data_IF_265334310928
#
_entry.id   IF_265334310928
#
_cell.length_a   1.000
_cell.length_b   1.000
_cell.length_c   1.000
_cell.angle_alpha   90.00
_cell.angle_beta   90.00
_cell.angle_gamma   90.00
#
_symmetry.space_group_name_H-M   'P 1'
#
loop_
_entity.id
_entity.type
_entity.pdbx_description
1 polymer ?
#
# COMPACT_ATOMS: atom_id res chain seq x y z
N UNK A 1 2.82 68.54 -59.37
CA UNK A 1 1.49 67.79 -60.07
C UNK A 1 1.67 66.40 -60.29
N UNK A 2 0.42 65.58 -60.17
CA UNK A 2 0.49 64.31 -60.27
C UNK A 2 1.52 63.37 -59.56
N UNK A 3 1.41 62.94 -58.83
CA UNK A 3 0.57 61.09 -58.38
C UNK A 3 0.88 60.10 -59.37
N UNK A 4 1.10 59.11 -58.38
CA UNK A 4 0.54 57.82 -58.89
C UNK A 4 1.30 56.35 -58.70
N UNK A 5 1.62 55.89 -57.26
CA UNK A 5 1.76 54.49 -57.22
C UNK A 5 1.62 53.18 -58.48
N UNK A 6 2.56 51.98 -57.72
CA UNK A 6 1.98 50.54 -57.80
C UNK A 6 3.33 49.54 -56.64
N UNK A 7 2.84 49.65 -55.83
CA UNK A 7 2.59 48.06 -55.86
C UNK A 7 3.71 46.92 -56.10
N UNK A 8 4.19 46.27 -55.07
CA UNK A 8 4.89 44.88 -55.30
C UNK A 8 5.33 44.68 -53.52
N UNK A 9 4.25 43.55 -52.96
CA UNK A 9 4.21 43.03 -51.55
C UNK A 9 5.47 41.45 -51.94
N UNK A 10 6.60 41.52 -51.57
CA UNK A 10 7.02 39.94 -51.15
C UNK A 10 6.78 39.13 -49.75
N UNK A 11 5.86 38.19 -50.45
CA UNK A 11 5.32 37.22 -49.82
C UNK A 11 6.65 36.59 -48.67
N UNK A 12 7.26 36.52 -47.63
CA UNK A 12 7.83 35.28 -47.19
C UNK A 12 7.17 34.80 -46.49
N UNK A 13 6.98 33.20 -47.23
CA UNK A 13 6.92 31.86 -46.36
C UNK A 13 8.21 31.61 -45.51
N UNK A 14 7.83 31.93 -44.34
CA UNK A 14 9.11 31.71 -43.87
C UNK A 14 8.65 31.16 -42.26
N UNK A 15 8.56 29.99 -42.17
CA UNK A 15 8.49 28.78 -40.95
C UNK A 15 8.18 28.70 -39.88
N UNK A 16 7.11 28.47 -39.63
CA UNK A 16 6.47 28.04 -38.31
C UNK A 16 7.87 27.52 -37.58
N UNK A 17 7.79 28.10 -36.06
CA UNK A 17 8.55 28.23 -34.83
C UNK A 17 7.80 28.24 -33.80
N UNK A 18 6.97 26.97 -33.85
CA UNK A 18 6.10 26.57 -32.48
C UNK A 18 7.34 26.62 -31.80
N UNK A 19 7.03 27.12 -31.09
CA UNK A 19 8.37 26.62 -29.30
C UNK A 19 7.16 25.86 -28.73
N UNK A 20 6.92 24.80 -28.63
CA UNK A 20 5.89 23.28 -28.04
C UNK A 20 6.40 23.26 -27.07
N UNK A 21 5.66 23.36 -26.00
CA UNK A 21 5.98 23.52 -24.62
C UNK A 21 6.47 21.65 -24.11
N UNK A 22 7.70 22.15 -23.67
CA UNK A 22 7.92 20.80 -22.51
C UNK A 22 7.70 21.03 -20.65
N UNK A 23 6.12 20.24 -21.14
CA UNK A 23 5.89 20.12 -19.39
C UNK A 23 6.01 18.64 -19.80
N UNK A 24 7.02 17.93 -19.13
CA UNK A 24 7.44 16.39 -18.99
C UNK A 24 7.28 16.36 -17.39
N UNK A 25 6.10 16.93 -17.28
CA UNK A 25 5.63 15.60 -15.78
C UNK A 25 5.45 14.49 -15.78
N UNK A 26 6.17 14.04 -16.07
CA UNK A 26 6.59 11.89 -16.10
C UNK A 26 5.30 11.89 -14.65
N UNK A 27 3.98 11.82 -14.62
CA UNK A 27 3.10 10.52 -13.83
C UNK A 27 4.19 9.43 -13.53
N UNK A 28 4.35 9.34 -12.78
CA UNK A 28 5.73 8.37 -12.54
C UNK A 28 5.10 6.86 -12.29
N UNK A 29 5.27 5.90 -12.86
CA UNK A 29 4.50 4.78 -12.70
C UNK A 29 5.23 3.60 -11.34
N UNK A 30 5.46 4.42 -10.61
CA UNK A 30 6.32 3.87 -9.59
C UNK A 30 5.54 3.98 -7.92
N UNK A 31 4.71 5.00 -7.62
CA UNK A 31 3.64 4.62 -6.79
C UNK A 31 3.23 3.64 -6.43
N UNK A 32 2.80 3.06 -4.95
CA UNK A 32 2.21 1.87 -5.18
C UNK A 32 0.47 2.17 -4.78
N UNK A 33 -0.18 1.70 -5.72
CA UNK A 33 -1.58 2.03 -5.33
C UNK A 33 -2.30 1.45 -4.15
N UNK A 34 -3.63 1.54 -3.63
CA UNK A 34 -3.93 0.64 -2.37
C UNK A 34 -4.38 -0.09 -2.94
N UNK A 35 -4.34 -1.67 -2.75
CA UNK A 35 -4.88 -3.38 -3.28
C UNK A 35 -6.24 -2.82 -3.25
N UNK A 36 -7.36 -3.58 -4.17
CA UNK A 36 -8.57 -3.39 -4.42
C UNK A 36 -9.28 -4.39 -3.37
N UNK A 37 -10.08 -3.77 -2.63
CA UNK A 37 -10.62 -5.45 -1.70
C UNK A 37 -11.48 -6.30 -2.44
N UNK A 38 -11.02 -7.50 -2.14
CA UNK A 38 -11.73 -8.60 -2.91
C UNK A 38 -12.84 -9.08 -2.90
N UNK A 39 -13.75 -8.09 -2.05
CA UNK A 39 -15.08 -8.24 -2.30
C UNK A 39 -15.65 -6.92 -2.30
N UNK A 40 -17.08 -6.78 -2.35
CA UNK A 40 -18.18 -5.55 -1.82
C UNK A 40 -17.83 -4.83 -0.34
N UNK A 41 -17.37 -3.95 -0.13
CA UNK A 41 -17.56 -3.07 1.56
C UNK A 41 -18.66 -3.67 2.13
N UNK A 42 -19.90 -4.57 1.80
CA UNK A 42 -21.02 -4.80 2.26
C UNK A 42 -20.97 -6.42 2.67
N UNK A 43 -20.25 -6.85 2.23
CA UNK A 43 -19.71 -8.50 2.17
C UNK A 43 -19.87 -9.21 3.53
N UNK A 44 -19.10 -8.55 4.51
CA UNK A 44 -18.68 -8.78 5.68
C UNK A 44 -19.67 -8.37 7.07
N UNK A 45 -20.81 -8.08 6.59
CA UNK A 45 -21.91 -8.05 7.45
C UNK A 45 -22.61 -9.42 7.64
N UNK A 46 -23.12 -9.46 9.06
CA UNK A 46 -23.16 -8.67 10.32
C UNK A 46 -22.14 -8.28 11.16
N UNK A 47 -20.82 -8.83 10.73
CA UNK A 47 -19.64 -8.99 11.31
C UNK A 47 -18.60 -8.34 11.11
N UNK A 48 -18.62 -7.11 10.03
CA UNK A 48 -17.79 -5.92 9.82
C UNK A 48 -18.55 -5.17 9.15
N UNK A 49 -19.28 -4.01 9.72
CA UNK A 49 -20.19 -3.17 8.98
C UNK A 49 -19.01 -2.52 7.81
N UNK A 50 -19.90 -2.23 6.72
CA UNK A 50 -19.32 -1.67 5.56
C UNK A 50 -18.90 -0.28 5.76
N UNK A 51 -19.24 0.64 6.70
CA UNK A 51 -18.72 2.10 7.31
C UNK A 51 -17.37 1.29 7.99
N UNK A 52 -16.96 0.19 9.07
CA UNK A 52 -15.96 0.24 9.07
C UNK A 52 -14.97 -0.42 8.37
N UNK A 53 -15.37 -1.02 7.51
CA UNK A 53 -14.56 -1.38 6.45
C UNK A 53 -13.76 0.13 5.26
N UNK A 54 -14.80 0.81 4.59
CA UNK A 54 -14.59 1.88 4.26
C UNK A 54 -13.62 2.17 4.80
N UNK A 55 -13.60 2.84 6.08
CA UNK A 55 -12.62 3.80 6.64
C UNK A 55 -11.25 2.67 6.97
N UNK A 56 -11.76 1.74 7.39
CA UNK A 56 -10.25 0.91 7.47
C UNK A 56 -9.74 0.81 6.14
N UNK A 57 -10.17 0.11 5.11
CA UNK A 57 -9.27 0.60 3.72
C UNK A 57 -9.11 2.21 2.95
N UNK A 58 -9.86 2.78 3.13
CA UNK A 58 -9.77 3.77 2.04
C UNK A 58 -9.20 5.22 3.21
N UNK A 59 -9.09 4.60 4.02
CA UNK A 59 -8.58 5.40 5.59
C UNK A 59 -7.13 5.00 6.00
N UNK A 60 -7.09 4.18 6.63
CA UNK A 60 -5.85 3.43 7.32
C UNK A 60 -4.45 2.75 6.34
N UNK A 61 -5.74 1.94 5.18
CA UNK A 61 -4.43 0.83 4.39
C UNK A 61 -3.98 2.09 3.09
N UNK A 62 -5.04 3.14 2.89
CA UNK A 62 -4.70 4.22 2.31
C UNK A 62 -3.22 5.43 2.78
N UNK A 63 -3.56 5.58 4.14
CA UNK A 63 -2.61 6.01 4.91
C UNK A 63 -0.98 5.78 4.96
N UNK A 64 -0.81 4.18 5.37
CA UNK A 64 0.50 3.33 5.14
C UNK A 64 0.75 3.46 4.06
N UNK A 65 -0.31 3.41 2.78
CA UNK A 65 0.26 3.22 1.15
C UNK A 65 1.03 4.98 0.80
N UNK A 66 -0.14 5.84 1.41
CA UNK A 66 0.82 7.00 1.27
C UNK A 66 2.63 7.56 2.11
N UNK A 67 2.26 6.98 2.98
CA UNK A 67 3.56 7.05 3.55
C UNK A 67 4.90 5.94 3.31
N UNK A 68 4.22 4.85 2.44
CA UNK A 68 5.43 4.17 2.09
C UNK A 68 5.76 4.68 0.61
N UNK A 69 5.46 5.36 -0.16
CA UNK A 69 5.28 5.77 -1.24
C UNK A 69 6.23 6.98 -0.77
N UNK A 70 5.57 7.72 0.04
CA UNK A 70 7.00 8.77 0.62
C UNK A 70 8.19 8.57 0.63
N UNK A 71 8.82 7.28 1.67
CA UNK A 71 9.55 7.12 2.28
C UNK A 71 10.48 6.45 0.64
N UNK A 72 9.42 5.15 -0.38
CA UNK A 72 10.31 5.19 -1.71
C UNK A 72 10.58 6.10 -2.79
N UNK A 73 9.74 7.34 -2.44
CA UNK A 73 9.93 8.63 -3.60
C UNK A 73 11.54 9.31 -2.99
N UNK A 74 11.86 9.74 -1.47
CA UNK A 74 13.19 9.56 -1.25
C UNK A 74 14.32 8.39 -1.39
N UNK A 75 14.23 7.58 -1.12
CA UNK A 75 15.11 6.28 -1.78
C UNK A 75 15.58 6.62 -3.26
N UNK A 76 14.53 6.86 -3.92
CA UNK A 76 14.45 6.98 -5.97
C UNK A 76 15.61 8.14 -5.88
N UNK A 77 15.38 9.21 -5.01
CA UNK A 77 16.24 10.31 -4.80
C UNK A 77 17.51 10.21 -4.81
N UNK A 78 17.93 9.21 -4.20
CA UNK A 78 19.12 9.04 -3.67
C UNK A 78 19.73 8.19 -4.62
N UNK A 79 20.41 7.77 -5.48
CA UNK A 79 21.67 7.49 -5.58
C UNK A 79 22.01 5.79 -5.09
N UNK A 80 22.39 6.12 -4.10
CA UNK A 80 22.56 4.82 -3.24
C UNK A 80 22.01 4.03 -2.89
N UNK A 81 20.19 4.45 -2.38
CA UNK A 81 19.78 4.02 -2.28
C UNK A 81 18.16 3.48 -3.07
N UNK A 82 17.88 3.77 -4.63
CA UNK A 82 17.56 3.55 -5.75
C UNK A 82 17.19 1.99 -5.90
N UNK A 83 17.90 1.74 -5.48
CA UNK A 83 17.80 0.06 -5.60
C UNK A 83 16.96 -0.41 -5.01
N UNK A 84 17.11 -0.22 -3.44
CA UNK A 84 16.20 -0.59 -2.18
C UNK A 84 14.91 0.05 -2.97
N UNK A 85 14.67 1.06 -3.27
CA UNK A 85 13.54 1.63 -3.53
C UNK A 85 12.47 0.90 -4.86
N UNK A 86 13.33 0.32 -5.99
CA UNK A 86 12.77 -0.84 -6.95
C UNK A 86 12.60 -2.30 -6.42
N UNK A 87 12.67 -2.55 -5.25
CA UNK A 87 12.39 -3.98 -4.74
C UNK A 87 11.24 -4.08 -4.09
N UNK A 88 10.48 -5.02 -4.16
CA UNK A 88 9.46 -5.34 -4.02
C UNK A 88 9.18 -5.02 -2.32
N UNK A 89 7.96 -4.67 -1.98
CA UNK A 89 7.50 -4.32 -0.57
C UNK A 89 8.10 -5.34 0.19
N UNK A 90 7.54 -6.85 -0.10
CA UNK A 90 8.08 -7.53 0.95
C UNK A 90 9.63 -7.64 1.18
N UNK A 91 10.30 -7.48 -0.32
CA UNK A 91 11.15 -7.99 -0.22
C UNK A 91 12.76 -6.60 0.53
N UNK A 92 11.84 -5.54 0.58
CA UNK A 92 12.32 -4.46 1.35
C UNK A 92 12.15 -4.90 2.95
N UNK A 93 11.04 -5.16 3.01
CA UNK A 93 11.06 -5.62 4.57
C UNK A 93 11.78 -7.06 4.87
N UNK A 94 11.75 -7.93 4.19
CA UNK A 94 12.63 -9.12 4.46
C UNK A 94 14.25 -8.62 4.82
N UNK A 95 14.64 -7.29 3.51
CA UNK A 95 16.38 -6.81 3.93
C UNK A 95 15.88 -5.56 4.39
N UNK A 96 15.15 -5.08 5.46
CA UNK A 96 15.54 -4.32 6.27
C UNK A 96 16.90 -3.81 7.45
N UNK A 97 17.55 -4.40 6.75
CA UNK A 97 18.64 -4.56 7.82
C UNK A 97 19.90 -3.71 6.85
N UNK A 98 19.54 -3.73 5.48
CA UNK A 98 20.44 -3.15 4.64
C UNK A 98 19.66 -1.26 4.39
N UNK A 99 18.57 -0.92 4.57
CA UNK A 99 17.89 0.11 4.95
C UNK A 99 18.45 0.66 5.43
N UNK A 100 19.29 2.15 5.10
CA UNK A 100 20.04 3.05 6.29
C UNK A 100 18.92 3.25 7.83
N UNK A 101 19.73 4.10 8.57
CA UNK A 101 18.84 4.17 9.93
C UNK A 101 17.81 5.16 9.56
N UNK A 102 17.93 6.14 9.08
CA UNK A 102 17.74 7.57 8.87
C UNK A 102 15.94 6.95 8.05
N UNK A 103 15.91 5.80 7.50
CA UNK A 103 15.03 5.98 6.74
C UNK A 103 13.74 4.27 7.42
N UNK A 104 14.70 3.38 7.40
CA UNK A 104 14.61 2.09 8.43
C UNK A 104 13.07 1.55 9.16
N UNK A 105 12.91 2.90 9.98
CA UNK A 105 11.94 3.18 11.23
C UNK A 105 10.60 3.55 10.13
N UNK A 106 11.02 4.33 9.43
CA UNK A 106 9.46 4.56 8.80
C UNK A 106 8.98 3.74 7.60
N UNK A 107 10.44 3.10 6.90
CA UNK A 107 10.16 2.04 5.62
C UNK A 107 9.31 1.12 6.48
N UNK A 108 10.09 0.36 7.77
CA UNK A 108 9.30 -0.43 8.66
C UNK A 108 7.83 -0.49 9.04
N UNK A 109 7.21 0.69 9.49
CA UNK A 109 6.23 1.21 9.79
C UNK A 109 5.19 1.21 8.82
N UNK A 110 5.59 1.88 7.65
CA UNK A 110 4.84 2.15 7.24
C UNK A 110 4.49 0.75 5.33
N UNK A 111 5.29 0.12 5.60
CA UNK A 111 5.54 -1.04 4.39
C UNK A 111 4.92 -2.78 5.58
N UNK A 112 5.38 -2.55 6.68
CA UNK A 112 4.41 -3.07 7.50
C UNK A 112 3.06 -3.31 7.92
N UNK A 113 2.45 -1.75 7.63
CA UNK A 113 1.54 -1.19 7.27
C UNK A 113 0.32 -1.85 6.46
N UNK A 114 1.17 -1.58 5.38
CA UNK A 114 0.82 -1.65 3.79
C UNK A 114 0.41 -3.24 3.51
N UNK A 115 1.58 -4.20 3.91
CA UNK A 115 1.57 -5.84 4.12
C UNK A 115 0.33 -6.35 4.52
N UNK A 116 0.51 -5.52 6.21
CA UNK A 116 -0.50 -6.31 6.54
C UNK A 116 -1.61 -6.04 6.36
N UNK A 117 -2.31 -4.83 6.01
CA UNK A 117 -3.79 -4.83 5.43
C UNK A 117 -4.15 -5.42 4.09
N UNK A 118 -3.21 -5.96 3.54
CA UNK A 118 -3.23 -6.62 2.45
C UNK A 118 -3.75 -7.74 2.30
N UNK A 119 -3.01 -8.36 3.67
CA UNK A 119 -2.90 -9.89 3.86
C UNK A 119 -4.49 -9.88 4.76
N UNK A 120 -4.87 -8.80 5.59
CA UNK A 120 -5.87 -9.08 6.85
C UNK A 120 -7.19 -8.91 5.37
N UNK A 121 -7.15 -8.32 4.10
CA UNK A 121 -8.30 -8.17 3.36
C UNK A 121 -8.81 -9.59 2.54
N UNK A 122 -7.25 -10.61 2.38
CA UNK A 122 -7.14 -11.70 1.86
C UNK A 122 -7.37 -12.68 2.66
N UNK A 123 -7.46 -12.90 3.74
CA UNK A 123 -7.64 -14.02 4.63
C UNK A 123 -9.10 -13.52 5.18
N UNK A 124 -9.74 -12.85 4.87
CA UNK A 124 -11.32 -12.61 5.30
C UNK A 124 -12.25 -13.30 4.11
N UNK A 125 -13.12 -14.05 4.50
CA UNK A 125 -14.32 -14.37 3.66
C UNK A 125 -15.39 -13.63 3.42
N UNK A 126 -16.34 -13.50 2.79
CA UNK A 126 -17.81 -13.70 3.30
C UNK A 126 -18.81 -14.40 3.37
N UNK A 127 -18.28 -15.54 3.05
CA UNK A 127 -18.99 -17.29 3.39
C UNK A 127 -18.72 -18.21 4.73
N UNK A 128 -17.30 -17.44 5.30
CA UNK A 128 -16.05 -17.94 6.01
C UNK A 128 -15.67 -19.21 5.58
N UNK A 129 -14.96 -19.63 6.10
CA UNK A 129 -14.06 -20.99 5.43
C UNK A 129 -13.25 -21.89 6.04
N UNK A 130 -13.27 -23.04 6.86
CA UNK A 130 -12.58 -23.93 7.50
C UNK A 130 -10.96 -23.94 6.37
N UNK A 131 -10.17 -23.70 6.97
CA UNK A 131 -8.56 -23.80 6.11
C UNK A 131 -8.67 -25.40 5.45
N UNK A 132 -8.66 -25.40 3.97
CA UNK A 132 -8.82 -27.22 3.75
C UNK A 132 -7.64 -27.70 4.53
N UNK A 133 -7.92 -29.31 4.61
CA UNK A 133 -6.58 -30.38 4.80
C UNK A 133 -6.32 -29.87 6.22
N UNK A 134 -4.99 -31.21 6.53
CA UNK A 134 -4.81 -31.82 8.06
C UNK A 134 -4.50 -29.95 8.44
N UNK A 135 -3.98 -29.32 8.09
CA UNK A 135 -4.37 -27.55 8.83
C UNK A 135 -5.43 -27.38 9.77
N UNK A 136 -6.55 -27.73 9.38
CA UNK A 136 -7.95 -28.06 10.26
C UNK A 136 -7.87 -28.95 11.11
N UNK A 137 -7.19 -30.09 11.03
CA UNK A 137 -7.35 -31.27 11.63
C UNK A 137 -6.52 -30.86 13.33
N UNK A 138 -5.00 -30.12 13.15
CA UNK A 138 -4.17 -29.74 13.64
C UNK A 138 -4.82 -28.86 14.63
N UNK A 139 -5.43 -27.51 13.70
CA UNK A 139 -5.93 -26.49 14.49
C UNK A 139 -7.18 -27.09 15.46
N UNK A 140 -7.80 -27.79 14.62
CA UNK A 140 -9.17 -27.99 15.86
C UNK A 140 -8.43 -29.33 17.54
N UNK A 141 -7.44 -30.04 16.50
CA UNK A 141 -6.89 -31.03 18.00
C UNK A 141 -6.04 -30.04 19.20
N UNK A 142 -5.43 -28.98 18.24
CA UNK A 142 -4.73 -27.84 19.09
C UNK A 142 -6.04 -26.96 20.08
N UNK A 143 -6.78 -26.31 19.44
CA UNK A 143 -8.09 -25.42 20.47
C UNK A 143 -8.66 -26.16 21.53
N UNK A 144 -8.99 -27.68 20.60
CA UNK A 144 -9.28 -29.02 22.03
C UNK A 144 -8.58 -28.98 22.84
N UNK A 145 -7.52 -29.22 22.83
CA UNK A 145 -6.24 -29.60 23.59
C UNK A 145 -6.11 -28.36 24.77
N UNK A 146 -6.26 -27.16 24.37
CA UNK A 146 -6.32 -25.91 25.12
C UNK A 146 -7.36 -25.67 26.27
N UNK A 147 -8.68 -25.68 25.69
CA UNK A 147 -9.94 -26.07 26.12
C UNK A 147 -9.99 -26.96 26.71
N UNK A 148 -9.53 -28.22 26.85
CA UNK A 148 -9.52 -29.05 28.20
C UNK A 148 -8.24 -28.46 29.15
N UNK A 149 -7.32 -27.85 28.91
CA UNK A 149 -6.58 -27.33 29.72
C UNK A 149 -7.05 -26.38 30.50
N UNK A 150 -7.64 -25.45 29.57
CA UNK A 150 -8.04 -24.21 30.23
C UNK A 150 -9.27 -24.50 31.46
N UNK A 151 -10.24 -25.33 31.01
CA UNK A 151 -10.51 -26.52 32.05
C UNK A 151 -10.44 -26.60 33.41
N UNK A 152 -9.02 -26.96 33.09
CA UNK A 152 -8.53 -27.93 34.50
C UNK A 152 -7.46 -26.43 35.30
N UNK A 153 -6.91 -25.33 34.52
CA UNK A 153 -6.34 -24.10 35.34
C UNK A 153 -7.04 -22.99 35.28
N UNK A 154 -7.36 -22.73 36.30
CA UNK A 154 -8.33 -21.18 36.07
C UNK A 154 -7.32 -20.25 36.61
N UNK A 155 -6.09 -19.85 35.84
CA UNK A 155 -5.37 -18.25 35.96
C UNK A 155 -4.27 -17.92 34.88
N UNK A 156 -5.67 -17.36 33.57
CA UNK A 156 -4.40 -16.60 32.71
C UNK A 156 -5.01 -14.92 32.16
N UNK A 157 -4.67 -14.26 32.96
CA UNK A 157 -5.90 -12.91 32.38
C UNK A 157 -5.74 -12.06 30.97
N UNK A 158 -6.80 -12.28 30.71
CA UNK A 158 -6.86 -11.74 29.31
C UNK A 158 -6.73 -10.30 29.14
N UNK A 159 -6.02 -9.55 29.88
CA UNK A 159 -5.86 -8.09 29.90
C UNK A 159 -4.88 -7.26 29.26
N UNK A 160 -3.86 -8.29 29.06
CA UNK A 160 -2.25 -7.45 28.24
C UNK A 160 -2.44 -7.22 26.50
N UNK A 161 -3.26 -8.61 25.67
CA UNK A 161 -3.02 -8.22 24.53
C UNK A 161 -3.88 -6.97 23.82
N UNK A 162 -4.88 -6.40 23.81
CA UNK A 162 -5.71 -5.66 23.61
C UNK A 162 -4.80 -4.22 23.34
N UNK A 163 -3.59 -3.84 24.19
CA UNK A 163 -2.98 -2.63 24.20
C UNK A 163 -1.21 -2.63 23.04
N UNK A 164 -0.93 -3.61 22.85
CA UNK A 164 -0.36 -3.51 21.54
C UNK A 164 -0.50 -4.34 20.00
N UNK A 165 -0.16 -3.80 19.10
CA UNK A 165 -0.63 -3.89 17.91
C UNK A 165 0.13 -5.38 17.42
N UNK A 166 -1.03 -6.26 17.62
CA UNK A 166 -0.79 -7.54 16.77
C UNK A 166 0.23 -8.68 17.98
N UNK A 167 -0.12 -9.74 17.41
CA UNK A 167 0.95 -11.07 18.34
C UNK A 167 2.34 -10.81 18.23
N UNK A 168 3.20 -10.62 19.43
CA UNK A 168 4.48 -11.00 19.29
C UNK A 168 4.55 -12.37 19.20
N UNK A 169 4.96 -12.81 17.72
CA UNK A 169 6.29 -14.15 17.87
C UNK A 169 6.94 -14.00 16.52
#
# INVERSE_FOLDING_TARGET
MAMGKKSSTPTLVGRCLALSTLAAVGASAQNLPVPPLPYSYGSLVPFISEHALRVHHLGHHAAYTSQLNAVLERMRWDPELKHLAKMGVDELLHNLGSVPEDYRAAARRAGGGFVNHDLFWNVLSPWGGHPPGQESDTIQETWWLSSCFSSSSSSWSYRRVMQAGYLAA
#
